data_IF_323535034671
#
_entry.id   IF_323535034671
#
_cell.length_a   1.000
_cell.length_b   1.000
_cell.length_c   1.000
_cell.angle_alpha   90.00
_cell.angle_beta   90.00
_cell.angle_gamma   90.00
#
_symmetry.space_group_name_H-M   'P 1'
#
loop_
_entity.id
_entity.type
_entity.pdbx_description
1 polymer ?
#
# COMPACT_ATOMS: atom_id res chain seq x y z
N UNK A 1 -4.53 -10.77 -9.66
CA UNK A 1 -4.72 -10.05 -10.84
C UNK A 1 -4.71 -11.12 -11.74
N UNK A 2 -3.69 -12.09 -12.26
CA UNK A 2 -3.60 -13.28 -13.36
C UNK A 2 -4.80 -14.16 -12.94
N UNK A 3 -5.02 -14.77 -12.08
CA UNK A 3 -6.36 -15.47 -12.00
C UNK A 3 -7.51 -15.29 -10.92
N UNK A 4 -8.01 -14.32 -11.11
CA UNK A 4 -9.07 -13.23 -10.59
C UNK A 4 -10.13 -13.38 -11.15
N UNK A 5 -11.36 -14.06 -11.09
CA UNK A 5 -12.80 -13.88 -11.59
C UNK A 5 -12.97 -11.98 -12.20
N UNK A 6 -13.35 -11.88 -13.19
CA UNK A 6 -13.11 -10.62 -13.85
C UNK A 6 -14.08 -9.67 -12.78
N UNK A 7 -15.87 -9.70 -12.63
CA UNK A 7 -16.36 -9.24 -11.73
C UNK A 7 -15.56 -8.94 -10.71
N UNK A 8 -14.60 -9.61 -10.25
CA UNK A 8 -14.11 -10.02 -9.00
C UNK A 8 -13.34 -8.27 -8.54
N UNK A 9 -12.80 -7.72 -9.76
CA UNK A 9 -12.06 -6.31 -9.76
C UNK A 9 -12.87 -5.00 -9.69
N UNK A 10 -14.10 -5.30 -9.53
CA UNK A 10 -14.88 -3.99 -9.58
C UNK A 10 -15.69 -3.72 -7.87
N UNK A 11 -15.19 -4.98 -6.97
CA UNK A 11 -15.34 -5.45 -5.55
C UNK A 11 -14.09 -4.79 -4.46
N UNK A 12 -14.61 -4.56 -3.21
CA UNK A 12 -13.71 -4.09 -2.78
C UNK A 12 -13.98 -4.40 -1.19
N UNK A 13 -13.15 -4.58 -0.33
CA UNK A 13 -13.59 -5.37 1.11
C UNK A 13 -14.14 -4.30 2.09
N UNK A 14 -15.70 -3.80 1.77
CA UNK A 14 -16.03 -2.53 2.47
C UNK A 14 -16.04 -2.60 4.11
N UNK A 15 -15.87 -3.76 4.55
CA UNK A 15 -16.19 -3.90 5.73
C UNK A 15 -15.28 -3.54 6.47
N UNK A 16 -13.94 -3.62 5.91
CA UNK A 16 -12.69 -3.72 6.67
C UNK A 16 -12.65 -1.88 6.83
N UNK A 17 -13.13 -1.13 5.07
CA UNK A 17 -12.28 0.32 5.52
C UNK A 17 -13.46 1.17 6.11
N UNK A 18 -14.60 0.15 6.66
CA UNK A 18 -15.76 0.71 7.57
C UNK A 18 -15.63 0.86 9.04
N UNK A 19 -14.85 -0.92 9.00
CA UNK A 19 -14.14 -0.67 10.47
C UNK A 19 -12.99 0.21 10.90
N UNK A 20 -12.01 0.45 9.80
CA UNK A 20 -10.80 1.27 9.98
C UNK A 20 -11.07 2.91 10.41
N UNK A 21 -12.92 3.06 9.14
CA UNK A 21 -13.06 4.44 9.57
C UNK A 21 -13.78 4.60 11.24
N UNK A 22 -14.33 4.08 11.80
CA UNK A 22 -15.14 3.68 12.64
C UNK A 22 -14.14 3.63 13.96
N UNK A 23 -12.82 2.58 13.70
CA UNK A 23 -11.64 2.66 14.72
C UNK A 23 -10.94 4.07 14.48
N UNK A 24 -11.06 4.90 13.83
CA UNK A 24 -10.08 6.36 13.47
C UNK A 24 -11.19 7.30 14.28
N UNK A 25 -12.58 6.85 13.76
CA UNK A 25 -13.84 7.90 14.81
C UNK A 25 -13.19 8.21 15.93
N UNK A 26 -13.03 6.73 16.87
CA UNK A 26 -12.55 6.37 18.27
C UNK A 26 -11.34 6.77 18.55
N UNK A 27 -10.81 7.53 17.80
CA UNK A 27 -9.24 8.13 18.10
C UNK A 27 -8.24 7.52 18.15
N UNK A 28 -8.29 6.14 17.56
CA UNK A 28 -6.98 5.25 16.77
C UNK A 28 -6.15 5.81 16.03
N UNK A 29 -4.66 5.88 16.26
CA UNK A 29 -3.68 6.27 15.70
C UNK A 29 -3.50 5.42 14.55
N UNK A 30 -2.89 5.98 13.34
CA UNK A 30 -2.54 4.82 11.92
C UNK A 30 -0.99 5.67 11.94
N UNK A 31 -0.42 4.14 11.61
CA UNK A 31 0.64 3.82 11.74
C UNK A 31 0.92 2.88 9.91
N UNK A 32 1.32 3.48 8.92
CA UNK A 32 1.69 2.93 7.99
C UNK A 32 3.14 2.06 7.45
N UNK A 33 3.28 0.78 7.18
CA UNK A 33 4.60 0.61 6.88
C UNK A 33 4.47 0.32 5.47
N UNK A 34 5.57 0.97 5.10
CA UNK A 34 5.64 0.91 3.14
C UNK A 34 7.16 0.25 2.87
N UNK A 35 6.72 -0.74 2.05
CA UNK A 35 8.11 -1.34 1.79
C UNK A 35 7.73 -2.10 0.47
N UNK A 36 6.85 -2.05 -0.60
CA UNK A 36 5.94 -2.63 -1.76
C UNK A 36 7.13 -2.63 -2.83
N UNK A 37 7.10 -3.43 -3.68
CA UNK A 37 8.16 -3.70 -5.17
C UNK A 37 7.21 -2.02 -5.81
N UNK A 38 7.45 -1.26 -6.50
CA UNK A 38 7.13 -0.40 -7.40
C UNK A 38 6.53 -0.65 -8.88
N UNK A 39 7.30 -1.76 -9.46
CA UNK A 39 6.98 -2.46 -10.16
C UNK A 39 6.24 -4.18 -10.01
N UNK A 40 5.23 -4.13 -8.80
CA UNK A 40 4.94 -5.71 -8.71
C UNK A 40 3.71 -6.35 -9.49
N UNK A 41 3.16 -5.02 -10.14
CA UNK A 41 1.58 -5.13 -11.06
C UNK A 41 2.70 -4.92 -12.58
N UNK A 42 3.75 -4.35 -13.02
CA UNK A 42 3.68 -4.05 -14.05
C UNK A 42 3.80 -4.93 -15.24
N UNK A 43 3.43 -5.96 -15.24
CA UNK A 43 3.01 -7.65 -16.22
C UNK A 43 1.97 -7.63 -16.07
N UNK A 44 0.84 -7.15 -15.68
CA UNK A 44 -0.56 -7.20 -15.60
C UNK A 44 -1.63 -6.43 -16.45
N UNK A 45 -2.83 -7.11 -16.41
CA UNK A 45 -3.60 -6.08 -17.28
C UNK A 45 -4.09 -4.73 -16.97
N UNK A 46 -3.84 -3.50 -17.57
CA UNK A 46 -4.16 -2.20 -16.97
C UNK A 46 -5.32 -2.21 -16.49
N UNK A 47 -6.04 -2.54 -17.48
CA UNK A 47 -7.67 -2.22 -17.25
C UNK A 47 -7.89 -2.90 -16.09
N UNK A 48 -7.80 -4.01 -15.28
CA UNK A 48 -7.72 -4.87 -14.32
C UNK A 48 -7.32 -4.32 -13.14
N UNK A 49 -5.89 -3.82 -13.03
CA UNK A 49 -5.66 -3.13 -11.99
C UNK A 49 -6.44 -1.66 -12.12
N UNK A 50 -6.71 -0.85 -13.11
CA UNK A 50 -7.37 -0.03 -13.01
C UNK A 50 -8.53 0.32 -12.07
N UNK A 51 -9.37 -1.01 -12.48
CA UNK A 51 -10.62 -1.43 -11.96
C UNK A 51 -10.91 -1.48 -10.22
N UNK A 52 -9.74 -2.49 -10.38
CA UNK A 52 -9.27 -2.64 -8.49
C UNK A 52 -9.14 -1.75 -7.68
N UNK A 53 -8.31 -1.03 -8.18
CA UNK A 53 -7.76 0.53 -7.87
C UNK A 53 -9.09 1.18 -7.64
N UNK A 54 -9.95 1.67 -8.35
CA UNK A 54 -10.79 2.59 -8.46
C UNK A 54 -12.17 1.93 -7.35
N UNK A 55 -12.47 0.60 -7.37
CA UNK A 55 -13.01 -0.23 -6.15
C UNK A 55 -12.84 0.12 -4.81
N UNK A 56 -11.17 0.03 -4.43
CA UNK A 56 -10.77 0.17 -3.35
C UNK A 56 -10.70 1.15 -3.24
N UNK A 57 -10.39 2.51 -3.49
CA UNK A 57 -10.32 4.00 -3.76
C UNK A 57 -11.71 4.48 -2.79
N UNK A 58 -12.43 3.66 -3.93
CA UNK A 58 -14.05 4.28 -3.28
C UNK A 58 -14.44 3.70 -1.94
N UNK A 59 -14.14 2.59 -1.80
CA UNK A 59 -14.42 2.03 -0.33
C UNK A 59 -13.51 2.09 0.74
N UNK A 60 -12.20 2.91 0.34
CA UNK A 60 -11.45 3.34 1.25
C UNK A 60 -11.87 4.60 1.62
N UNK A 61 -12.69 4.85 0.86
CA UNK A 61 -13.06 6.57 0.95
C UNK A 61 -13.30 7.31 2.70
N UNK A 62 -14.19 6.94 3.61
CA UNK A 62 -14.40 7.23 4.73
C UNK A 62 -13.44 7.34 5.71
N UNK A 63 -12.16 5.77 4.97
CA UNK A 63 -11.06 6.17 6.05
C UNK A 63 -10.18 7.20 5.75
N UNK A 64 -9.73 7.35 4.61
CA UNK A 64 -9.08 8.43 3.66
C UNK A 64 -9.31 9.81 4.15
N UNK A 65 -10.74 10.18 4.22
CA UNK A 65 -11.64 11.76 4.64
C UNK A 65 -11.08 11.97 6.43
N UNK A 66 -10.83 11.05 6.93
CA UNK A 66 -9.86 11.24 8.52
C UNK A 66 -8.89 11.01 8.62
N UNK A 67 -8.21 10.82 7.44
CA UNK A 67 -6.33 10.84 7.33
C UNK A 67 -6.71 12.49 6.54
N UNK A 68 -6.99 12.55 5.50
CA UNK A 68 -6.85 13.96 4.97
C UNK A 68 -7.11 15.05 5.65
N UNK A 69 -8.37 15.25 6.63
CA UNK A 69 -8.51 16.31 7.00
C UNK A 69 -7.66 16.26 8.69
N UNK A 70 -6.93 15.36 9.00
CA UNK A 70 -5.97 15.79 10.04
C UNK A 70 -6.58 15.09 11.43
N UNK A 71 -8.14 14.21 10.95
CA UNK A 71 -8.89 14.05 12.74
C UNK A 71 -7.83 13.19 13.20
N UNK A 72 -7.07 12.36 12.92
CA UNK A 72 -6.49 11.52 13.69
C UNK A 72 -4.87 11.61 13.39
N UNK A 73 -3.93 11.21 14.74
CA UNK A 73 -2.96 10.98 14.48
C UNK A 73 -2.15 9.87 13.39
N UNK A 74 -1.52 10.45 12.55
CA UNK A 74 -1.05 9.16 11.39
C UNK A 74 0.53 9.59 11.04
N UNK A 75 0.89 8.17 10.31
CA UNK A 75 1.92 8.72 9.77
C UNK A 75 2.26 7.06 8.90
N UNK A 76 3.02 7.35 8.09
CA UNK A 76 3.64 6.81 6.94
C UNK A 76 5.03 6.47 6.62
N UNK A 77 5.40 5.56 7.07
CA UNK A 77 6.98 5.02 7.26
C UNK A 77 7.64 4.02 6.24
N UNK A 78 8.70 4.12 5.89
CA UNK A 78 9.45 3.22 5.09
C UNK A 78 10.21 2.29 5.61
N UNK A 79 9.89 0.72 5.11
CA UNK A 79 11.09 -0.18 5.78
C UNK A 79 11.43 -0.84 4.39
N UNK A 80 12.84 -1.53 4.74
CA UNK A 80 13.86 -1.71 3.29
C UNK A 80 13.03 -3.34 2.73
N UNK A 81 12.22 -3.14 1.91
CA UNK A 81 12.02 -4.65 1.44
C UNK A 81 13.11 -4.95 0.53
N UNK A 82 13.00 -6.76 0.87
CA UNK A 82 13.99 -7.12 -0.66
C UNK A 82 13.80 -6.58 -1.83
N UNK A 83 12.32 -6.91 -2.43
CA UNK A 83 11.57 -6.47 -3.72
C UNK A 83 12.11 -5.04 -4.44
N UNK A 84 11.56 -3.85 -3.31
CA UNK A 84 12.15 -2.54 -3.60
C UNK A 84 13.73 -2.62 -3.53
N UNK A 85 14.11 -2.82 -2.60
CA UNK A 85 15.82 -3.15 -2.39
C UNK A 85 16.76 -3.37 -3.77
N UNK A 86 16.10 -4.54 -4.56
CA UNK A 86 16.41 -4.91 -5.66
C UNK A 86 16.20 -3.96 -7.28
N UNK A 87 15.07 -3.41 -7.02
CA UNK A 87 14.43 -2.54 -7.78
C UNK A 87 15.57 -1.72 -7.85
N UNK A 88 16.18 -0.95 -6.54
CA UNK A 88 17.15 0.22 -6.30
C UNK A 88 18.32 -0.43 -6.53
N UNK A 89 18.64 -1.17 -6.67
CA UNK A 89 19.97 -1.96 -6.66
C UNK A 89 20.66 -2.92 -7.44
N UNK A 90 19.74 -2.63 -8.77
CA UNK A 90 19.90 -4.42 -9.60
C UNK A 90 21.24 -4.54 -9.75
N UNK A 91 21.46 -6.04 -9.49
CA UNK A 91 22.97 -6.06 -9.43
C UNK A 91 23.93 -6.18 -8.25
N UNK A 92 23.47 -6.07 -7.17
CA UNK A 92 23.85 -6.62 -5.77
C UNK A 92 22.93 -7.85 -4.94
N UNK A 93 23.92 -8.32 -4.40
CA UNK A 93 23.47 -9.25 -3.05
C UNK A 93 22.31 -8.94 -2.47
N UNK A 94 21.66 -9.92 -2.52
CA UNK A 94 20.36 -9.26 -1.81
C UNK A 94 20.36 -8.39 -0.21
N UNK A 95 21.04 -9.36 0.69
CA UNK A 95 21.25 -8.50 1.92
C UNK A 95 22.25 -7.59 1.75
N UNK A 96 23.13 -6.83 0.61
CA UNK A 96 23.95 -5.79 0.39
C UNK A 96 22.89 -4.40 -0.03
N UNK A 97 22.15 -5.16 -1.00
CA UNK A 97 20.77 -4.25 -1.56
C UNK A 97 20.31 -3.61 -0.55
N UNK A 98 19.39 -5.02 0.40
CA UNK A 98 18.54 -4.47 1.72
C UNK A 98 19.25 -3.49 2.39
N UNK A 99 20.22 -3.94 3.20
CA UNK A 99 21.50 -2.86 3.77
C UNK A 99 21.61 -1.36 3.26
N UNK A 100 21.82 -1.30 1.73
CA UNK A 100 21.86 0.12 1.25
C UNK A 100 20.62 0.93 1.15
N UNK A 101 19.23 0.27 1.31
CA UNK A 101 18.11 0.46 1.36
C UNK A 101 17.40 1.27 2.34
N UNK A 102 18.41 0.38 3.64
CA UNK A 102 18.06 0.67 4.95
C UNK A 102 18.85 1.80 5.51
N UNK A 103 20.47 1.76 5.06
CA UNK A 103 21.01 3.56 5.14
C UNK A 103 20.53 4.61 4.34
N UNK A 104 19.96 4.31 3.19
CA UNK A 104 19.35 5.29 2.46
C UNK A 104 17.96 6.08 3.63
N UNK A 105 17.38 5.16 4.24
CA UNK A 105 16.30 5.05 4.82
C UNK A 105 15.94 5.83 6.29
N UNK A 106 17.45 5.69 7.16
CA UNK A 106 17.62 6.28 8.36
C UNK A 106 18.97 6.45 8.52
N UNK A 107 19.64 6.72 7.81
CA UNK A 107 20.66 7.64 7.74
C UNK A 107 20.25 9.74 7.83
#
# INVERSE_FOLDING_TARGET
FRYGADAGFDRAAGWLYEGMAKAFANNAARLAVRGEDPSLLSAQDPAKVARANKANSMAYQPALEKITGFDINWNIIAYPDLAWAKHVFPGDADDVAVAKLADAIFS
#
